data_IF_134811664077
#
_entry.id   IF_134811664077
#
_cell.length_a   1.000
_cell.length_b   1.000
_cell.length_c   1.000
_cell.angle_alpha   90.00
_cell.angle_beta   90.00
_cell.angle_gamma   90.00
#
_symmetry.space_group_name_H-M   'P 1'
#
loop_
_entity.id
_entity.type
_entity.pdbx_description
1 polymer ?
#
# COMPACT_ATOMS: atom_id res chain seq x y z
N UNK A 1 -45.89 -26.04 94.47
CA UNK A 1 -44.55 -24.76 94.36
C UNK A 1 -43.80 -25.68 92.84
N UNK A 2 -43.68 -24.13 92.35
CA UNK A 2 -42.25 -24.23 91.40
C UNK A 2 -41.88 -25.91 90.67
N UNK A 3 -41.62 -25.56 89.19
CA UNK A 3 -41.21 -24.34 88.33
C UNK A 3 -40.92 -24.74 86.78
N UNK A 4 -40.81 -23.62 85.90
CA UNK A 4 -41.29 -23.56 84.61
C UNK A 4 -39.96 -24.43 84.17
N UNK A 5 -40.30 -25.07 83.23
CA UNK A 5 -38.87 -25.13 81.83
C UNK A 5 -39.36 -24.87 79.96
N UNK A 6 -39.31 -23.66 79.58
CA UNK A 6 -39.66 -24.06 78.48
C UNK A 6 -38.47 -24.34 77.58
N UNK A 7 -38.80 -25.20 76.40
CA UNK A 7 -37.51 -25.50 75.43
C UNK A 7 -37.86 -24.79 74.39
N UNK A 8 -36.84 -23.59 73.88
CA UNK A 8 -37.04 -22.61 72.54
C UNK A 8 -36.18 -23.77 71.19
N UNK A 9 -37.15 -24.23 70.60
CA UNK A 9 -36.91 -25.25 69.14
C UNK A 9 -36.32 -23.96 68.24
N UNK A 10 -34.80 -23.84 68.16
CA UNK A 10 -34.23 -23.16 66.56
C UNK A 10 -34.34 -24.32 65.50
N UNK A 11 -35.10 -23.84 64.48
CA UNK A 11 -35.13 -24.20 63.05
C UNK A 11 -33.72 -23.72 62.28
N UNK A 12 -33.03 -24.89 61.89
CA UNK A 12 -32.31 -24.61 60.95
C UNK A 12 -32.63 -24.97 59.50
N UNK A 13 -32.83 -23.81 58.74
CA UNK A 13 -32.65 -23.87 56.95
C UNK A 13 -31.76 -24.22 56.60
N UNK A 14 -31.69 -25.39 55.89
CA UNK A 14 -30.36 -25.95 55.03
C UNK A 14 -30.95 -25.64 53.78
N UNK A 15 -30.62 -24.16 52.89
CA UNK A 15 -30.53 -23.92 52.01
C UNK A 15 -29.91 -24.28 50.95
N UNK A 16 -30.22 -25.24 50.27
CA UNK A 16 -28.95 -26.05 49.17
C UNK A 16 -28.85 -24.97 48.16
N UNK A 17 -27.37 -24.62 47.99
CA UNK A 17 -27.01 -24.01 47.25
C UNK A 17 -26.73 -25.02 45.79
N UNK A 18 -27.58 -25.00 44.61
CA UNK A 18 -27.40 -25.40 43.38
C UNK A 18 -26.52 -24.67 42.45
N UNK A 19 -25.17 -25.28 42.68
CA UNK A 19 -23.86 -24.58 42.05
C UNK A 19 -24.04 -24.97 40.73
N UNK A 20 -25.12 -24.44 39.78
CA UNK A 20 -24.42 -24.16 38.34
C UNK A 20 -23.34 -24.22 37.65
N UNK A 21 -23.69 -25.60 37.08
CA UNK A 21 -22.45 -26.32 36.09
C UNK A 21 -21.97 -24.91 35.55
N UNK A 22 -20.55 -24.87 34.92
CA UNK A 22 -20.24 -24.18 34.01
C UNK A 22 -20.89 -24.50 32.54
N UNK A 23 -21.34 -23.87 31.97
CA UNK A 23 -22.29 -24.35 30.55
C UNK A 23 -20.79 -24.23 29.46
N UNK A 24 -20.36 -25.53 29.23
CA UNK A 24 -19.49 -25.72 28.30
C UNK A 24 -20.41 -25.23 26.86
N UNK A 25 -19.70 -23.93 26.64
CA UNK A 25 -20.70 -23.85 24.90
C UNK A 25 -19.77 -24.95 24.11
N UNK A 26 -20.99 -25.26 23.13
CA UNK A 26 -20.45 -26.48 22.54
C UNK A 26 -19.18 -25.86 21.10
N UNK A 27 -18.55 -26.60 20.97
CA UNK A 27 -17.47 -26.25 19.95
C UNK A 27 -18.23 -25.85 18.41
N UNK A 28 -17.63 -24.30 18.20
CA UNK A 28 -18.17 -23.78 17.09
C UNK A 28 -17.93 -24.72 15.74
N UNK A 29 -19.09 -25.08 15.29
CA UNK A 29 -19.24 -25.79 13.65
C UNK A 29 -17.46 -25.61 12.86
N UNK A 30 -17.08 -26.49 12.51
CA UNK A 30 -15.29 -26.27 11.81
C UNK A 30 -16.31 -25.13 10.11
N UNK A 31 -15.74 -24.45 9.89
CA UNK A 31 -16.31 -23.98 8.41
C UNK A 31 -16.20 -25.21 7.44
N UNK A 32 -16.45 -25.61 6.40
CA UNK A 32 -16.54 -26.04 5.71
C UNK A 32 -16.77 -25.01 4.33
N UNK A 33 -16.19 -25.82 2.79
CA UNK A 33 -16.71 -24.65 2.05
C UNK A 33 -17.90 -24.43 1.15
N UNK A 34 -18.39 -22.65 1.19
CA UNK A 34 -19.43 -22.33 1.22
C UNK A 34 -19.90 -22.03 2.00
N UNK A 35 -19.80 -22.69 3.47
CA UNK A 35 -20.35 -21.96 4.42
C UNK A 35 -20.38 -20.31 4.71
N UNK A 36 -21.83 -20.02 5.41
CA UNK A 36 -22.09 -18.86 5.70
C UNK A 36 -21.65 -18.83 7.18
N UNK A 37 -21.23 -17.76 7.53
CA UNK A 37 -20.57 -17.58 9.14
C UNK A 37 -21.17 -16.91 9.57
N UNK A 38 -22.05 -16.73 10.65
CA UNK A 38 -23.10 -16.14 11.02
C UNK A 38 -22.61 -15.55 12.68
N UNK A 39 -21.36 -16.13 13.44
CA UNK A 39 -21.32 -16.42 14.42
C UNK A 39 -19.58 -16.18 14.03
N UNK A 40 -18.61 -16.11 15.15
CA UNK A 40 -17.35 -16.06 15.06
C UNK A 40 -16.51 -17.21 15.02
N UNK A 41 -15.93 -17.69 13.82
CA UNK A 41 -15.71 -18.68 13.57
C UNK A 41 -14.35 -19.24 13.47
N UNK A 42 -13.63 -20.42 13.53
CA UNK A 42 -12.21 -20.85 13.13
C UNK A 42 -11.76 -22.41 12.28
N UNK A 43 -10.90 -22.17 11.50
CA UNK A 43 -10.44 -23.48 11.08
C UNK A 43 -10.15 -24.21 12.38
N UNK A 44 -9.70 -25.35 12.02
CA UNK A 44 -8.80 -26.44 12.34
C UNK A 44 -8.25 -27.59 11.88
N UNK A 45 -8.59 -27.39 10.62
CA UNK A 45 -7.50 -27.83 9.46
C UNK A 45 -7.46 -27.26 8.39
N UNK A 46 -6.62 -27.43 7.62
CA UNK A 46 -6.42 -26.58 5.84
C UNK A 46 -7.54 -27.22 5.49
N UNK A 47 -8.28 -26.36 4.39
CA UNK A 47 -9.43 -26.52 3.83
C UNK A 47 -9.40 -26.09 2.25
N UNK A 48 -9.37 -27.30 1.60
CA UNK A 48 -9.30 -26.80 -0.38
C UNK A 48 -10.99 -27.53 -0.81
N UNK A 49 -11.26 -26.03 -1.35
CA UNK A 49 -12.40 -26.33 -2.25
C UNK A 49 -12.64 -26.75 -3.63
N UNK A 50 -13.31 -27.34 -3.85
CA UNK A 50 -12.90 -27.83 -5.54
C UNK A 50 -13.56 -27.10 -6.50
N UNK A 51 -14.85 -26.35 -5.60
CA UNK A 51 -15.16 -25.30 -6.52
C UNK A 51 -16.18 -24.14 -5.68
N UNK A 52 -16.66 -23.31 -6.65
CA UNK A 52 -17.38 -22.20 -5.85
C UNK A 52 -16.32 -21.06 -4.65
N UNK A 53 -17.10 -20.54 -3.72
CA UNK A 53 -16.63 -19.96 -2.88
C UNK A 53 -16.09 -20.59 -1.83
N UNK A 54 -15.08 -19.96 -0.69
CA UNK A 54 -14.93 -20.55 0.14
C UNK A 54 -15.40 -20.41 1.62
N UNK A 55 -15.85 -19.50 1.89
CA UNK A 55 -16.80 -18.90 3.16
C UNK A 55 -17.19 -17.42 2.89
N UNK A 56 -18.38 -17.46 3.45
CA UNK A 56 -19.35 -16.10 3.65
C UNK A 56 -19.07 -15.71 4.57
N UNK A 57 -19.00 -14.06 5.21
CA UNK A 57 -19.37 -13.73 6.40
C UNK A 57 -20.50 -12.48 6.75
N UNK A 58 -20.93 -13.06 7.65
CA UNK A 58 -22.08 -12.31 8.02
C UNK A 58 -21.59 -10.51 8.80
N UNK A 59 -22.05 -9.79 8.71
CA UNK A 59 -21.83 -8.61 9.55
C UNK A 59 -21.91 -8.85 10.94
N UNK A 60 -20.75 -8.06 11.62
CA UNK A 60 -20.24 -8.38 12.75
C UNK A 60 -19.12 -9.91 13.01
N UNK A 61 -18.94 -10.41 12.10
CA UNK A 61 -18.36 -11.95 12.37
C UNK A 61 -16.55 -12.15 12.21
N UNK A 62 -16.04 -12.38 13.12
CA UNK A 62 -14.62 -12.76 12.91
C UNK A 62 -14.30 -13.73 12.68
N UNK A 63 -13.34 -14.53 11.19
CA UNK A 63 -13.56 -15.46 10.60
C UNK A 63 -11.45 -15.60 11.11
N UNK A 64 -10.76 -16.56 11.95
CA UNK A 64 -9.32 -16.71 12.66
C UNK A 64 -9.14 -18.11 11.75
N UNK A 65 -8.37 -18.07 10.61
CA UNK A 65 -7.34 -19.07 9.90
C UNK A 65 -6.72 -19.92 10.78
N UNK A 66 -6.29 -19.25 12.47
CA UNK A 66 -5.58 -20.42 13.23
C UNK A 66 -4.26 -20.73 12.53
N UNK A 67 -3.63 -20.06 11.25
CA UNK A 67 -2.56 -20.58 10.51
C UNK A 67 -2.60 -21.11 9.48
N UNK A 68 -4.12 -22.16 9.56
CA UNK A 68 -4.51 -23.03 8.69
C UNK A 68 -4.50 -21.98 7.05
N UNK A 69 -4.87 -22.86 5.81
CA UNK A 69 -4.57 -22.38 4.69
C UNK A 69 -5.94 -22.70 4.17
N UNK A 70 -6.79 -21.88 3.47
CA UNK A 70 -8.23 -21.63 2.91
C UNK A 70 -7.61 -21.64 1.09
N UNK A 71 -7.52 -23.26 0.28
CA UNK A 71 -7.43 -22.90 -0.72
C UNK A 71 -8.44 -23.30 -1.96
N UNK A 72 -8.43 -22.57 -2.56
CA UNK A 72 -9.15 -22.47 -3.87
C UNK A 72 -8.95 -23.29 -4.76
N UNK A 73 -10.07 -23.45 -6.26
CA UNK A 73 -9.70 -23.92 -7.23
C UNK A 73 -9.03 -23.15 -8.16
N UNK A 74 -8.60 -22.04 -8.30
CA UNK A 74 -8.36 -21.03 -9.15
C UNK A 74 -9.60 -19.75 -9.81
N UNK A 75 -10.56 -20.05 -9.30
CA UNK A 75 -11.75 -19.27 -9.24
C UNK A 75 -12.46 -19.34 -7.87
N UNK A 76 -13.79 -18.12 -8.33
CA UNK A 76 -14.60 -17.80 -7.20
C UNK A 76 -13.81 -16.89 -6.07
N UNK A 77 -14.32 -16.91 -4.83
CA UNK A 77 -13.88 -15.79 -3.81
C UNK A 77 -13.41 -16.77 -2.65
N UNK A 78 -11.90 -16.89 -1.85
CA UNK A 78 -11.75 -17.02 -0.79
C UNK A 78 -12.63 -17.11 0.45
N UNK A 79 -12.80 -15.54 0.67
CA UNK A 79 -13.84 -15.16 1.98
C UNK A 79 -14.75 -14.25 1.35
N UNK A 80 -15.78 -14.22 1.03
CA UNK A 80 -16.57 -13.30 0.66
C UNK A 80 -17.34 -11.95 2.05
N UNK A 81 -16.83 -11.48 1.69
CA UNK A 81 -17.81 -10.20 2.89
C UNK A 81 -19.28 -9.18 2.34
N UNK A 82 -19.83 -9.30 3.47
CA UNK A 82 -20.97 -8.81 3.19
C UNK A 82 -20.71 -6.87 2.84
N UNK A 83 -21.87 -6.48 2.34
CA UNK A 83 -21.66 -5.09 1.20
C UNK A 83 -21.53 -3.75 3.17
N UNK A 84 -22.35 -4.63 3.63
CA UNK A 84 -22.60 -3.57 5.31
C UNK A 84 -22.05 -4.10 6.46
N UNK A 85 -21.52 -3.44 7.35
CA UNK A 85 -20.80 -4.04 8.74
C UNK A 85 -19.74 -4.55 9.04
N UNK A 86 -19.21 -4.38 9.78
CA UNK A 86 -17.79 -4.50 10.22
C UNK A 86 -17.41 -6.16 10.25
N UNK A 87 -16.18 -6.74 9.96
CA UNK A 87 -16.17 -8.01 10.23
C UNK A 87 -14.24 -7.77 10.38
N UNK A 88 -13.72 -9.02 10.65
CA UNK A 88 -12.50 -9.71 10.94
C UNK A 88 -11.90 -10.37 10.28
N UNK A 89 -10.78 -10.96 9.49
CA UNK A 89 -10.16 -11.86 9.02
C UNK A 89 -8.92 -11.65 9.31
N UNK A 90 -8.18 -13.25 9.92
CA UNK A 90 -7.20 -12.90 10.70
C UNK A 90 -6.13 -14.48 10.32
N UNK A 91 -4.76 -14.06 10.64
CA UNK A 91 -3.78 -15.19 11.06
C UNK A 91 -4.23 -16.54 10.03
N UNK A 92 -3.47 -16.95 9.34
CA UNK A 92 -3.58 -17.67 7.98
C UNK A 92 -3.60 -17.49 6.57
N UNK A 93 -3.65 -18.33 5.62
CA UNK A 93 -3.82 -18.34 4.28
C UNK A 93 -4.39 -18.36 3.40
N UNK A 94 -4.33 -17.33 2.56
CA UNK A 94 -5.64 -18.02 1.30
C UNK A 94 -5.11 -18.28 0.42
N UNK A 95 -4.65 -19.27 -0.86
CA UNK A 95 -4.14 -19.58 -1.72
C UNK A 95 -5.14 -19.95 -3.04
N UNK A 96 -4.88 -19.64 -4.20
CA UNK A 96 -5.44 -20.15 -5.62
C UNK A 96 -6.94 -19.58 -5.43
N UNK A 97 -7.30 -18.43 -5.49
CA UNK A 97 -8.55 -17.90 -5.46
C UNK A 97 -8.40 -16.71 -6.78
N UNK A 98 -9.28 -16.85 -7.67
CA UNK A 98 -10.08 -14.91 -8.21
C UNK A 98 -9.54 -14.28 -7.54
N UNK A 99 -10.38 -14.11 -6.56
CA UNK A 99 -10.06 -12.91 -5.14
C UNK A 99 -10.13 -14.02 -4.03
N UNK A 100 -8.70 -13.29 -3.20
CA UNK A 100 -8.48 -14.19 -2.22
C UNK A 100 -9.73 -13.64 -1.02
N UNK A 101 -9.99 -12.85 -1.09
CA UNK A 101 -10.94 -11.26 -0.03
C UNK A 101 -11.52 -10.55 -0.82
N UNK A 102 -12.92 -10.24 -0.88
CA UNK A 102 -14.11 -9.31 -2.17
C UNK A 102 -15.21 -9.25 -1.49
N UNK A 103 -15.22 -8.04 -1.20
CA UNK A 103 -16.89 -7.41 -0.74
C UNK A 103 -18.00 -7.43 -1.82
N UNK A 104 -18.78 -7.88 -1.77
CA UNK A 104 -19.98 -8.59 -2.54
C UNK A 104 -21.10 -7.82 -2.54
N UNK A 105 -21.95 -7.61 -3.47
CA UNK A 105 -23.50 -6.49 -3.32
C UNK A 105 -22.76 -5.24 -3.19
N UNK A 106 -22.03 -4.58 -4.05
CA UNK A 106 -21.98 -3.12 -4.33
C UNK A 106 -22.65 -2.30 -4.62
N UNK A 107 -24.14 -2.84 -5.41
CA UNK A 107 -25.38 -1.93 -5.79
C UNK A 107 -26.26 -1.67 -4.89
N UNK A 108 -25.95 -1.33 -3.47
CA UNK A 108 -26.29 -1.13 -2.71
C UNK A 108 -25.75 -0.62 -1.68
N UNK A 109 -26.41 0.22 -0.09
CA UNK A 109 -25.22 0.42 0.65
C UNK A 109 -24.08 -0.06 0.77
N UNK A 110 -23.16 0.75 0.97
CA UNK A 110 -21.62 -0.34 1.44
C UNK A 110 -20.86 0.62 2.57
N UNK A 111 -20.94 -0.51 3.20
CA UNK A 111 -20.26 0.42 4.60
C UNK A 111 -19.63 -0.36 6.28
N UNK A 112 -19.39 0.00 6.77
CA UNK A 112 -18.29 -0.65 7.79
C UNK A 112 -16.79 -0.87 7.34
N UNK A 113 -15.98 -1.88 8.11
CA UNK A 113 -15.14 -1.97 8.61
C UNK A 113 -14.50 -3.12 7.93
N UNK A 114 -13.53 -3.42 7.23
CA UNK A 114 -12.75 -5.09 6.63
C UNK A 114 -11.98 -4.82 7.28
N UNK A 115 -11.13 -5.96 8.75
CA UNK A 115 -9.89 -5.95 9.58
C UNK A 115 -9.53 -7.42 9.28
N UNK A 116 -8.53 -7.12 8.46
CA UNK A 116 -7.61 -8.23 7.97
C UNK A 116 -5.96 -7.77 8.39
N UNK A 117 -5.95 -8.98 8.98
CA UNK A 117 -4.45 -8.97 9.86
C UNK A 117 -3.70 -10.27 9.85
N UNK A 118 -2.30 -9.78 9.85
CA UNK A 118 -1.71 -11.40 10.07
C UNK A 118 -2.12 -12.32 8.88
N UNK A 119 -2.31 -12.26 7.38
CA UNK A 119 -2.71 -13.09 6.72
C UNK A 119 -1.64 -12.76 5.59
N UNK A 120 -1.81 -14.46 4.55
CA UNK A 120 -0.71 -14.47 3.52
C UNK A 120 -1.45 -14.45 2.25
N UNK A 121 -1.29 -14.02 1.27
CA UNK A 121 -2.20 -14.27 0.24
C UNK A 121 -0.86 -14.89 -1.12
N UNK A 122 -1.59 -15.98 -1.15
CA UNK A 122 -0.35 -16.16 -2.21
C UNK A 122 -1.52 -17.33 -3.89
N UNK A 123 -0.87 -17.19 -4.82
CA UNK A 123 -1.23 -17.50 -6.11
C UNK A 123 -2.53 -17.39 -6.05
N UNK A 124 -3.25 -15.77 -6.08
CA UNK A 124 -4.83 -15.31 -6.54
C UNK A 124 -4.32 -14.55 -7.31
N UNK A 125 -5.50 -14.19 -8.08
CA UNK A 125 -5.62 -13.47 -8.86
C UNK A 125 -5.61 -11.66 -8.12
N UNK A 126 -6.24 -11.48 -7.08
CA UNK A 126 -6.03 -10.63 -6.28
C UNK A 126 -6.17 -11.17 -4.81
N UNK A 127 -5.21 -10.60 -4.02
CA UNK A 127 -5.09 -10.92 -2.77
C UNK A 127 -6.01 -10.53 -2.05
N UNK A 128 -6.54 -8.85 -2.06
CA UNK A 128 -7.82 -8.51 -1.03
C UNK A 128 -7.96 -7.63 -2.67
N UNK A 129 -9.54 -7.68 -2.86
CA UNK A 129 -10.26 -6.92 -3.83
C UNK A 129 -11.20 -5.71 -2.50
N UNK A 130 -10.99 -4.63 -2.63
CA UNK A 130 -11.00 -3.75 -2.11
C UNK A 130 -11.65 -2.30 -2.86
N UNK A 131 -12.49 -2.91 -4.00
CA UNK A 131 -13.47 -2.22 -4.73
C UNK A 131 -14.89 -2.25 -3.66
N UNK A 132 -15.10 -0.51 -3.98
CA UNK A 132 -15.83 0.17 -3.22
C UNK A 132 -17.27 0.22 -4.67
N UNK A 133 -18.61 1.21 -4.35
CA UNK A 133 -19.64 1.67 -4.98
C UNK A 133 -19.08 2.55 -5.48
N UNK A 134 -19.65 2.75 -6.92
CA UNK A 134 -19.61 3.91 -8.10
C UNK A 134 -20.34 4.68 -7.10
N UNK A 135 -19.86 6.15 -7.00
CA UNK A 135 -20.38 7.27 -6.31
C UNK A 135 -21.04 7.34 -5.18
N UNK A 136 -20.24 6.64 -4.75
CA UNK A 136 -20.46 6.32 -2.88
C UNK A 136 -19.50 6.29 -2.30
N UNK A 137 -19.34 6.05 -0.82
CA UNK A 137 -18.18 5.36 0.05
C UNK A 137 -18.07 3.46 0.27
N UNK A 138 -17.10 3.67 0.20
CA UNK A 138 -16.77 1.96 0.12
C UNK A 138 -16.77 1.64 1.77
N UNK A 139 -16.71 -0.05 1.86
CA UNK A 139 -16.20 -0.44 2.89
C UNK A 139 -14.92 0.04 3.15
N UNK A 140 -14.41 0.15 4.28
CA UNK A 140 -12.95 0.38 4.88
C UNK A 140 -12.31 -0.27 4.91
N UNK A 141 -10.86 -0.95 4.27
CA UNK A 141 -9.95 -1.77 4.21
C UNK A 141 -8.74 -1.73 5.11
N UNK A 142 -8.65 -1.98 6.35
CA UNK A 142 -7.62 -1.91 7.10
C UNK A 142 -7.18 -3.95 7.10
N UNK A 143 -6.33 -2.88 6.33
CA UNK A 143 -5.05 -4.14 6.05
C UNK A 143 -3.88 -4.22 6.95
N UNK A 144 -3.21 -4.86 8.10
CA UNK A 144 -1.95 -4.93 8.41
C UNK A 144 -1.34 -6.78 8.67
N UNK A 145 0.10 -6.53 8.63
CA UNK A 145 0.98 -7.19 8.79
C UNK A 145 1.14 -8.50 8.29
N UNK A 146 0.55 -8.23 7.06
CA UNK A 146 0.28 -9.27 5.86
C UNK A 146 0.86 -9.66 4.67
N UNK A 147 1.06 -10.40 4.35
CA UNK A 147 2.62 -10.61 3.06
C UNK A 147 1.31 -11.35 1.93
N UNK A 148 2.00 -10.63 0.61
CA UNK A 148 1.38 -10.93 -0.32
C UNK A 148 2.10 -11.22 -1.50
N UNK A 149 2.15 -12.66 -2.04
CA UNK A 149 3.28 -13.36 -3.06
C UNK A 149 2.69 -13.80 -4.22
N UNK A 150 3.63 -13.95 -5.41
CA UNK A 150 2.71 -14.27 -6.30
C UNK A 150 1.33 -14.11 -6.50
N UNK A 151 1.03 -13.02 -6.86
CA UNK A 151 -0.24 -12.68 -7.42
C UNK A 151 -0.75 -11.72 -8.07
N UNK A 152 -1.96 -11.69 -9.11
CA UNK A 152 -1.98 -10.94 -9.94
C UNK A 152 -2.04 -9.41 -9.82
N UNK A 153 -2.68 -9.43 -8.80
CA UNK A 153 -2.10 -8.41 -7.62
C UNK A 153 -2.62 -8.75 -6.37
N UNK A 154 -1.80 -7.35 -5.78
CA UNK A 154 -1.58 -8.23 -4.33
C UNK A 154 -2.74 -7.23 -3.37
N UNK A 155 -3.22 -5.94 -3.35
CA UNK A 155 -4.42 -5.58 -3.84
C UNK A 155 -4.91 -4.56 -4.60
N UNK A 156 -6.20 -4.57 -4.86
CA UNK A 156 -6.67 -4.44 -6.27
C UNK A 156 -7.86 -3.15 -5.48
N UNK A 157 -8.60 -2.59 -6.02
CA UNK A 157 -9.55 -1.64 -5.80
C UNK A 157 -9.95 -0.50 -6.95
N UNK A 158 -11.46 -0.59 -6.65
CA UNK A 158 -11.81 0.30 -8.18
C UNK A 158 -13.16 1.13 -7.40
N UNK A 159 -13.04 2.46 -7.23
CA UNK A 159 -13.97 3.02 -6.60
C UNK A 159 -14.32 3.16 -5.04
N UNK A 160 -12.98 2.48 -4.27
CA UNK A 160 -13.07 1.79 -3.18
C UNK A 160 -11.07 2.69 -2.75
N UNK A 161 -11.06 1.50 -1.36
CA UNK A 161 -9.53 2.02 -0.98
C UNK A 161 -9.21 1.18 0.06
N UNK A 162 -7.92 1.44 0.26
CA UNK A 162 -6.81 0.53 1.83
C UNK A 162 -6.18 1.13 2.58
N UNK A 163 -6.12 0.93 3.76
CA UNK A 163 -5.04 1.74 4.20
C UNK A 163 -4.42 0.15 4.87
N UNK A 164 -2.66 0.21 5.09
CA UNK A 164 -2.17 -0.80 4.10
C UNK A 164 -0.56 -0.88 4.96
N UNK A 165 -0.79 -1.33 6.14
CA UNK A 165 0.66 -1.19 7.38
C UNK A 165 1.37 -2.29 7.30
N UNK A 166 2.21 -1.81 7.69
CA UNK A 166 3.98 -3.19 7.60
C UNK A 166 3.36 -4.47 7.53
N UNK A 167 3.06 -4.57 5.83
CA UNK A 167 2.66 -5.37 5.12
C UNK A 167 3.82 -5.24 3.96
N UNK A 168 4.31 -7.28 3.35
CA UNK A 168 5.24 -6.92 2.46
C UNK A 168 4.44 -7.49 1.08
N UNK A 169 4.62 -7.31 -0.16
CA UNK A 169 4.10 -7.59 -1.25
C UNK A 169 5.63 -8.32 -1.93
N UNK A 170 5.68 -9.21 -2.68
CA UNK A 170 6.65 -9.80 -3.00
C UNK A 170 5.92 -10.58 -4.57
N UNK A 171 6.98 -10.43 -5.89
CA UNK A 171 6.50 -11.00 -6.48
C UNK A 171 5.37 -11.24 -7.86
N UNK A 172 4.56 -10.35 -7.13
CA UNK A 172 3.40 -10.31 -7.81
C UNK A 172 3.30 -8.96 -9.22
N UNK A 173 2.25 -9.22 -9.96
CA UNK A 173 2.34 -8.67 -11.22
C UNK A 173 1.91 -7.22 -10.79
N UNK A 174 1.58 -7.06 -10.14
CA UNK A 174 1.14 -5.49 -9.64
C UNK A 174 0.92 -5.41 -8.13
N UNK A 175 2.04 -5.26 -7.05
CA UNK A 175 1.38 -5.27 -5.63
C UNK A 175 0.64 -4.48 -5.22
N UNK A 176 0.24 -3.13 -5.22
CA UNK A 176 -0.56 -2.46 -5.46
C UNK A 176 -1.87 -2.06 -6.33
N UNK A 177 -2.81 -1.52 -7.13
CA UNK A 177 -3.83 -1.49 -8.04
C UNK A 177 -4.49 -0.39 -7.89
N UNK A 178 -4.49 0.69 -7.98
CA UNK A 178 -6.24 1.75 -7.38
C UNK A 178 -6.57 2.20 -8.32
N UNK A 179 -7.72 2.13 -8.94
CA UNK A 179 -8.28 3.14 -9.61
C UNK A 179 -9.55 4.01 -9.16
N UNK A 180 -9.62 5.03 -9.63
CA UNK A 180 -10.83 5.98 -9.35
C UNK A 180 -10.75 5.66 -7.83
N UNK A 181 -10.07 5.87 -6.54
CA UNK A 181 -10.60 4.92 -5.03
C UNK A 181 -8.96 6.16 -4.20
N UNK A 182 -8.20 4.97 -3.49
CA UNK A 182 -7.05 5.05 -2.88
C UNK A 182 -6.37 4.51 -2.37
N UNK A 183 -4.89 4.93 -1.64
CA UNK A 183 -4.89 3.56 -0.85
C UNK A 183 -3.59 4.60 -0.47
N UNK A 184 -3.79 4.37 1.25
CA UNK A 184 -2.34 4.52 1.74
C UNK A 184 -1.58 3.31 2.29
N UNK A 185 -0.51 3.53 1.54
CA UNK A 185 0.60 2.68 2.21
C UNK A 185 1.70 3.22 3.66
N UNK A 186 2.14 2.51 4.55
CA UNK A 186 2.54 3.14 5.96
C UNK A 186 4.24 2.05 6.29
N UNK A 187 4.94 2.12 6.31
CA UNK A 187 6.01 1.63 6.88
C UNK A 187 5.95 -0.12 6.05
N UNK A 188 5.76 -0.19 4.61
CA UNK A 188 5.44 -1.52 3.71
C UNK A 188 6.92 -2.13 3.05
N UNK A 189 6.48 -3.05 2.36
CA UNK A 189 7.77 -3.05 1.74
C UNK A 189 7.10 -4.16 0.46
N UNK A 190 7.41 -3.53 -0.48
CA UNK A 190 6.69 -3.75 -2.03
C UNK A 190 8.00 -4.13 -2.62
N UNK A 191 8.61 -5.25 -2.90
CA UNK A 191 9.92 -5.57 -3.65
C UNK A 191 9.03 -6.54 -4.61
N UNK A 192 10.12 -6.82 -5.83
CA UNK A 192 10.62 -7.48 -6.96
C UNK A 192 9.54 -7.84 -7.45
N UNK A 193 8.08 -7.00 -7.51
CA UNK A 193 6.83 -6.99 -8.31
C UNK A 193 7.53 -6.37 -10.10
N UNK A 194 6.73 -6.51 -10.37
CA UNK A 194 6.17 -6.09 -12.10
C UNK A 194 5.93 -4.51 -11.56
N UNK A 195 4.64 -4.18 -11.18
CA UNK A 195 4.10 -2.62 -10.66
C UNK A 195 4.36 -3.27 -8.71
N UNK A 196 5.33 -1.60 -8.41
CA UNK A 196 5.03 -1.35 -6.91
C UNK A 196 3.41 -1.08 -6.39
N UNK A 197 3.26 0.23 -7.25
CA UNK A 197 1.88 0.77 -7.12
C UNK A 197 1.78 1.34 -8.29
N UNK A 198 0.49 0.97 -8.73
CA UNK A 198 -0.74 1.67 -9.86
C UNK A 198 -1.39 2.39 -9.27
N UNK A 199 -1.23 3.73 -9.63
CA UNK A 199 -2.09 4.77 -9.12
C UNK A 199 -2.67 5.56 -9.96
N UNK A 200 -3.77 5.61 -10.47
CA UNK A 200 -4.67 5.47 -11.50
C UNK A 200 -6.09 6.97 -11.31
N UNK A 201 -6.49 7.68 -11.52
CA UNK A 201 -7.78 8.38 -11.07
C UNK A 201 -8.06 8.58 -9.58
N UNK A 202 -6.48 8.20 -8.42
CA UNK A 202 -6.51 7.67 -7.03
C UNK A 202 -6.03 9.12 -6.24
N UNK A 203 -6.53 9.06 -5.28
CA UNK A 203 -5.73 9.41 -4.11
C UNK A 203 -4.66 8.58 -3.39
N UNK A 204 -3.25 8.20 -3.83
CA UNK A 204 -2.51 7.40 -3.23
C UNK A 204 -1.52 8.16 -1.91
N UNK A 205 -1.15 7.67 -1.35
CA UNK A 205 0.16 7.98 -0.50
C UNK A 205 1.06 6.83 0.41
N UNK A 206 2.26 7.32 -0.09
CA UNK A 206 3.27 6.37 0.39
C UNK A 206 4.29 6.77 1.58
N UNK A 207 4.07 6.16 2.54
CA UNK A 207 5.14 6.59 3.74
C UNK A 207 6.12 5.80 4.32
N UNK A 208 7.16 6.06 4.73
CA UNK A 208 8.18 5.34 5.26
C UNK A 208 8.13 3.95 4.68
N UNK A 209 7.84 3.72 3.38
CA UNK A 209 7.94 2.68 2.35
C UNK A 209 8.66 2.45 1.40
N UNK A 210 9.39 1.12 1.25
CA UNK A 210 10.23 0.34 1.00
C UNK A 210 9.94 -0.06 -0.46
N UNK A 211 10.58 0.41 -1.88
CA UNK A 211 10.54 -0.36 -2.94
C UNK A 211 11.43 -1.02 -3.46
N UNK A 212 11.86 -2.19 -3.20
CA UNK A 212 12.76 -2.59 -4.42
C UNK A 212 12.79 -3.51 -5.40
N UNK A 213 13.23 -3.41 -6.41
CA UNK A 213 13.98 -4.45 -7.44
C UNK A 213 12.55 -4.68 -8.02
N UNK A 214 11.73 -3.85 -8.05
CA UNK A 214 10.81 -3.53 -9.06
C UNK A 214 10.63 -3.25 -10.44
N UNK A 215 9.86 -3.88 -11.45
CA UNK A 215 10.28 -3.05 -12.88
C UNK A 215 9.78 -1.82 -12.71
N UNK A 216 8.98 -1.51 -12.36
CA UNK A 216 8.29 -0.10 -12.30
C UNK A 216 7.98 -0.21 -10.38
N UNK A 217 8.36 0.92 -9.74
CA UNK A 217 8.20 1.21 -7.90
C UNK A 217 6.63 1.61 -8.31
N UNK A 218 6.42 3.13 -9.06
CA UNK A 218 5.59 3.52 -8.31
C UNK A 218 4.98 4.07 -9.89
N UNK A 219 3.94 3.90 -10.58
CA UNK A 219 3.03 4.47 -11.89
C UNK A 219 2.15 5.34 -11.54
N UNK A 220 2.13 6.59 -11.52
CA UNK A 220 1.00 7.34 -11.01
C UNK A 220 0.15 8.11 -12.61
N UNK A 221 -0.88 8.36 -12.31
CA UNK A 221 -1.92 8.80 -14.12
C UNK A 221 -2.55 9.88 -12.91
N UNK A 222 -3.02 10.75 -13.64
CA UNK A 222 -4.33 11.78 -14.05
C UNK A 222 -4.27 12.77 -12.71
N UNK A 223 -4.63 12.14 -11.33
CA UNK A 223 -4.72 13.17 -10.50
C UNK A 223 -3.12 13.48 -9.16
N UNK A 224 -2.47 12.39 -9.29
CA UNK A 224 -0.69 12.29 -8.95
C UNK A 224 -0.83 11.20 -7.54
N UNK A 225 0.37 11.40 -6.58
CA UNK A 225 0.63 10.66 -5.33
C UNK A 225 1.37 11.42 -4.54
N UNK A 226 1.42 11.20 -3.18
CA UNK A 226 2.19 11.74 -2.62
C UNK A 226 2.94 10.50 -1.61
N UNK A 227 4.56 11.29 -1.67
CA UNK A 227 5.54 10.14 -1.35
C UNK A 227 6.14 10.74 -0.12
N UNK A 228 6.25 10.05 1.16
CA UNK A 228 7.36 10.88 2.04
C UNK A 228 8.08 9.76 2.78
N UNK A 229 9.29 10.15 3.12
CA UNK A 229 10.12 9.12 4.06
C UNK A 229 10.79 7.77 3.77
N UNK A 230 10.68 7.70 1.97
CA UNK A 230 10.35 6.36 1.09
C UNK A 230 11.49 6.16 1.01
N UNK A 231 12.03 5.17 0.75
CA UNK A 231 12.88 4.33 -0.20
C UNK A 231 13.07 3.69 -1.22
N UNK A 232 13.46 4.03 -1.94
CA UNK A 232 13.49 3.03 -3.64
C UNK A 232 14.81 2.95 -3.99
N UNK A 233 14.77 1.28 -4.30
CA UNK A 233 15.88 0.70 -4.67
C UNK A 233 16.25 -0.23 -5.64
N UNK A 234 17.08 -0.54 -6.62
CA UNK A 234 17.20 -0.83 -7.29
C UNK A 234 15.93 -1.36 -8.41
N UNK A 235 15.44 -0.60 -8.57
CA UNK A 235 13.80 -0.24 -9.28
C UNK A 235 14.34 -0.41 -10.58
N UNK A 236 14.00 -0.59 -11.87
CA UNK A 236 14.15 -0.22 -13.19
C UNK A 236 13.73 1.22 -13.32
N UNK A 237 12.27 2.06 -12.91
CA UNK A 237 11.88 2.93 -12.70
C UNK A 237 11.59 3.25 -11.45
N UNK A 238 11.77 3.82 -10.67
CA UNK A 238 11.23 4.22 -8.91
C UNK A 238 10.21 5.30 -9.43
N UNK A 239 9.88 6.10 -9.83
CA UNK A 239 8.71 7.00 -9.91
C UNK A 239 8.24 7.55 -11.39
N UNK A 240 7.35 6.78 -12.24
CA UNK A 240 7.20 7.14 -13.37
C UNK A 240 5.73 8.21 -13.27
N UNK A 241 5.73 8.90 -14.41
CA UNK A 241 4.28 9.72 -13.52
C UNK A 241 4.16 10.13 -15.77
N UNK A 242 2.46 10.21 -15.76
CA UNK A 242 2.09 10.08 -16.45
C UNK A 242 0.74 10.89 -17.13
N UNK A 243 0.55 11.72 -17.62
CA UNK A 243 -0.81 12.19 -17.82
C UNK A 243 -1.16 13.17 -16.61
N UNK A 244 -0.23 13.69 -15.42
CA UNK A 244 -1.15 14.48 -14.01
C UNK A 244 -1.45 15.65 -14.15
N UNK A 245 -2.98 15.71 -14.11
CA UNK A 245 -3.60 16.85 -13.92
C UNK A 245 -3.72 17.03 -12.67
N UNK A 246 -3.67 16.35 -11.67
CA UNK A 246 -3.52 16.82 -10.22
C UNK A 246 -2.01 17.20 -10.42
N UNK A 247 -1.63 16.80 -8.93
CA UNK A 247 -0.21 17.07 -8.46
C UNK A 247 0.51 15.69 -7.35
N UNK A 248 1.91 15.57 -7.69
CA UNK A 248 2.40 14.65 -7.02
C UNK A 248 3.53 15.09 -5.79
N UNK A 249 3.67 14.69 -4.81
CA UNK A 249 4.65 15.74 -3.91
C UNK A 249 5.42 13.88 -3.46
N UNK A 250 6.91 14.67 -3.48
CA UNK A 250 8.02 13.62 -3.37
C UNK A 250 9.12 14.19 -2.49
N UNK A 251 8.36 13.92 -1.31
CA UNK A 251 9.74 14.39 -0.53
C UNK A 251 10.41 13.48 0.93
N UNK A 252 11.52 13.98 1.13
CA UNK A 252 12.45 13.55 1.84
C UNK A 252 13.08 11.81 1.75
N UNK A 253 13.21 11.74 0.61
CA UNK A 253 13.18 9.87 -0.01
C UNK A 253 14.23 9.91 -0.33
N UNK A 254 14.62 8.22 -0.46
CA UNK A 254 15.91 8.33 -1.20
C UNK A 254 15.72 7.30 -2.15
N UNK A 255 16.73 7.61 -2.70
CA UNK A 255 16.49 6.75 -4.52
C UNK A 255 18.07 6.51 -4.24
N UNK A 256 18.50 4.79 -4.81
CA UNK A 256 19.63 4.40 -4.94
C UNK A 256 19.55 3.53 -5.42
N UNK A 257 20.25 3.16 -6.35
CA UNK A 257 20.79 2.34 -7.52
C UNK A 257 19.64 1.86 -8.48
N UNK A 258 18.56 2.68 -8.48
CA UNK A 258 17.92 2.51 -9.86
C UNK A 258 18.39 3.41 -11.16
N UNK A 259 17.21 2.12 -12.11
CA UNK A 259 17.60 2.82 -13.62
C UNK A 259 17.30 3.87 -14.02
N UNK A 260 16.15 4.74 -13.69
CA UNK A 260 15.62 5.98 -13.56
C UNK A 260 14.92 6.17 -12.49
N UNK A 261 15.04 7.13 -11.39
CA UNK A 261 15.11 7.38 -10.07
C UNK A 261 13.72 7.90 -10.22
N UNK A 262 13.41 9.28 -11.19
CA UNK A 262 12.14 10.13 -11.34
C UNK A 262 12.00 10.60 -12.70
N UNK A 263 10.91 9.70 -13.79
CA UNK A 263 10.47 10.09 -14.73
C UNK A 263 9.18 11.16 -14.87
N UNK A 264 8.89 12.40 -15.29
CA UNK A 264 7.68 13.03 -15.66
C UNK A 264 7.69 12.92 -17.27
N UNK A 265 6.24 12.42 -17.64
CA UNK A 265 5.75 12.73 -18.71
C UNK A 265 4.20 13.63 -18.99
N UNK A 266 4.30 14.65 -18.99
CA UNK A 266 2.99 15.44 -19.03
C UNK A 266 2.51 15.73 -17.59
N UNK A 267 3.23 15.94 -16.28
CA UNK A 267 2.83 15.58 -15.22
C UNK A 267 3.38 16.79 -13.96
N UNK A 268 2.72 17.42 -13.01
CA UNK A 268 2.77 17.77 -12.39
C UNK A 268 3.67 17.26 -11.29
N UNK A 269 4.69 17.96 -10.81
CA UNK A 269 4.99 17.49 -8.84
C UNK A 269 6.03 18.35 -8.75
N UNK A 270 6.31 17.54 -6.89
CA UNK A 270 7.05 18.91 -6.36
C UNK A 270 8.22 17.70 -5.74
N UNK A 271 9.72 18.19 -5.68
CA UNK A 271 10.89 17.69 -5.40
C UNK A 271 11.26 17.50 -4.25
N UNK A 272 11.47 17.23 -3.52
CA UNK A 272 11.66 18.50 -2.05
C UNK A 272 12.61 17.42 -1.36
N UNK A 273 13.97 17.58 -0.90
CA UNK A 273 14.84 16.92 0.29
C UNK A 273 15.03 16.06 -0.19
N UNK A 274 14.73 15.23 -1.05
CA UNK A 274 15.93 13.94 -1.76
C UNK A 274 16.89 13.74 -1.90
N UNK A 275 17.09 12.45 -2.16
CA UNK A 275 18.89 12.30 -1.48
C UNK A 275 18.16 11.13 -2.99
N UNK A 276 19.56 11.41 -4.40
CA UNK A 276 19.33 10.72 -5.37
C UNK A 276 20.99 10.17 -5.52
N UNK A 277 21.24 8.24 -5.44
CA UNK A 277 22.75 8.24 -5.60
C UNK A 277 22.36 6.52 -6.33
N UNK A 278 24.02 6.83 -6.98
CA UNK A 278 24.33 5.81 -7.94
C UNK A 278 23.27 5.24 -9.38
N UNK A 279 22.10 6.37 -9.51
CA UNK A 279 21.28 5.76 -10.32
C UNK A 279 21.85 6.23 -11.80
N UNK A 280 21.27 5.50 -12.64
CA UNK A 280 21.80 5.66 -13.82
C UNK A 280 20.98 6.91 -14.56
N UNK A 281 19.86 7.30 -13.58
CA UNK A 281 19.08 8.50 -14.34
C UNK A 281 18.57 9.43 -12.76
N UNK A 282 18.94 10.56 -12.34
CA UNK A 282 18.42 10.97 -11.37
C UNK A 282 16.92 11.51 -11.44
N UNK A 283 17.22 12.89 -12.39
CA UNK A 283 15.35 13.34 -12.92
C UNK A 283 15.32 13.63 -14.35
N UNK A 284 14.22 13.16 -14.85
CA UNK A 284 13.74 13.85 -16.54
C UNK A 284 12.38 14.16 -16.28
N UNK A 285 12.68 14.55 -17.23
CA UNK A 285 10.91 15.30 -17.70
C UNK A 285 10.61 15.85 -18.92
N UNK A 286 9.57 15.60 -19.70
CA UNK A 286 9.70 15.97 -21.70
C UNK A 286 8.70 17.35 -21.30
N UNK A 287 8.58 17.32 -20.29
CA UNK A 287 7.63 18.94 -20.07
C UNK A 287 6.84 19.04 -21.04
N UNK A 288 4.88 19.25 -20.42
CA UNK A 288 4.14 19.07 -20.82
C UNK A 288 3.67 20.17 -21.88
N UNK A 289 2.13 20.24 -22.19
CA UNK A 289 1.33 21.59 -22.45
C UNK A 289 1.84 22.77 -21.19
N UNK A 290 1.36 23.87 -21.24
CA UNK A 290 2.19 24.79 -20.40
C UNK A 290 1.63 24.80 -18.67
N UNK A 291 0.44 23.81 -18.80
CA UNK A 291 -0.11 23.66 -17.46
C UNK A 291 0.88 23.31 -16.72
N UNK A 292 1.78 22.22 -17.08
CA UNK A 292 2.37 20.88 -16.57
C UNK A 292 3.87 20.99 -16.30
N UNK A 293 4.30 21.26 -14.74
CA UNK A 293 5.25 22.43 -14.18
C UNK A 293 5.58 20.86 -13.59
N UNK A 294 7.18 20.79 -12.71
CA UNK A 294 7.96 20.43 -12.05
C UNK A 294 8.63 21.05 -11.27
N UNK A 295 8.40 21.22 -9.85
CA UNK A 295 9.53 22.10 -8.94
C UNK A 295 10.46 20.85 -8.09
N UNK A 296 11.67 21.50 -8.33
CA UNK A 296 12.84 20.42 -7.66
C UNK A 296 13.67 21.64 -6.52
N UNK A 297 13.34 21.07 -5.15
CA UNK A 297 13.94 22.10 -4.23
C UNK A 297 14.40 21.09 -3.21
N UNK A 298 16.00 21.87 -3.22
CA UNK A 298 16.84 21.20 -1.96
C UNK A 298 17.14 19.29 -1.96
N UNK A 299 17.24 19.03 -3.71
CA UNK A 299 17.33 17.82 -3.65
C UNK A 299 18.64 17.63 -3.72
N UNK A 300 19.29 16.33 -3.43
CA UNK A 300 21.25 15.59 -3.54
C UNK A 300 21.41 14.73 -4.68
N UNK A 301 21.83 15.13 -5.62
CA UNK A 301 22.43 13.98 -6.31
C UNK A 301 23.74 13.51 -6.37
N UNK A 302 24.33 12.44 -5.86
CA UNK A 302 25.73 12.28 -5.83
C UNK A 302 25.91 11.13 -6.69
N UNK A 303 26.64 11.08 -7.17
CA UNK A 303 27.30 9.74 -8.29
C UNK A 303 26.07 9.02 -8.71
N UNK A 304 25.20 9.99 -9.41
CA UNK A 304 24.59 9.36 -10.46
C UNK A 304 25.20 8.82 -11.58
N UNK A 305 24.93 8.15 -12.65
CA UNK A 305 25.25 8.63 -14.02
C UNK A 305 25.04 10.10 -14.63
N UNK A 306 23.89 10.34 -14.87
CA UNK A 306 23.47 11.36 -15.12
C UNK A 306 22.44 12.12 -13.75
N UNK A 307 22.57 13.35 -13.26
CA UNK A 307 21.90 13.73 -12.03
C UNK A 307 20.27 14.74 -12.58
N UNK A 308 20.34 15.00 -12.91
CA UNK A 308 19.24 16.31 -13.79
C UNK A 308 19.44 16.53 -14.80
N UNK A 309 18.88 15.96 -16.27
CA UNK A 309 18.50 15.99 -17.51
C UNK A 309 17.56 16.03 -17.92
N UNK A 310 17.17 17.47 -18.58
CA UNK A 310 15.76 17.59 -19.41
C UNK A 310 16.21 18.91 -20.02
N UNK A 311 15.08 18.96 -21.21
CA UNK A 311 15.15 19.90 -22.16
C UNK A 311 13.76 21.05 -22.38
N UNK A 312 13.11 20.47 -21.71
CA UNK A 312 11.94 21.16 -21.96
C UNK A 312 11.55 22.24 -20.67
N UNK A 313 10.53 22.65 -21.26
CA UNK A 313 9.99 24.17 -20.28
C UNK A 313 9.03 23.94 -18.97
N UNK A 314 9.16 24.48 -18.14
CA UNK A 314 8.36 24.89 -17.62
C UNK A 314 8.36 24.14 -15.85
N UNK A 315 9.95 23.42 -15.81
CA UNK A 315 10.37 23.17 -14.75
C UNK A 315 11.31 24.32 -13.89
N UNK A 316 11.10 24.09 -12.16
CA UNK A 316 11.89 25.01 -12.12
C UNK A 316 12.64 24.45 -10.79
N UNK A 317 13.82 25.18 -10.50
CA UNK A 317 15.14 24.33 -10.50
C UNK A 317 15.39 25.24 -8.69
N UNK A 318 15.36 24.90 -7.88
CA UNK A 318 15.61 25.87 -6.55
C UNK A 318 17.08 25.13 -5.29
N UNK A 319 18.19 25.36 -5.30
CA UNK A 319 18.88 24.77 -4.30
C UNK A 319 19.10 23.34 -4.13
N UNK A 320 18.87 23.04 -5.39
CA UNK A 320 19.52 21.41 -6.01
C UNK A 320 21.20 21.32 -5.91
N UNK A 321 21.63 20.28 -5.52
CA UNK A 321 23.10 19.84 -5.79
C UNK A 321 23.80 18.74 -5.84
N UNK A 322 24.25 18.65 -7.05
CA UNK A 322 24.56 17.72 -8.13
C UNK A 322 26.01 17.48 -7.96
N UNK A 323 26.32 16.47 -7.52
CA UNK A 323 28.32 16.62 -7.40
C UNK A 323 28.40 15.08 -7.67
N UNK A 324 29.28 14.67 -7.99
CA UNK A 324 30.64 13.76 -8.47
C UNK A 324 29.49 12.57 -9.04
N UNK A 325 28.81 13.44 -10.14
CA UNK A 325 27.96 12.16 -11.39
C UNK A 325 28.94 11.72 -12.30
N UNK A 326 28.73 10.98 -12.94
CA UNK A 326 29.66 10.48 -13.71
C UNK A 326 29.49 11.19 -15.03
N UNK A 327 28.35 11.53 -15.46
CA UNK A 327 28.53 12.56 -16.44
C UNK A 327 27.61 14.12 -16.40
N UNK A 328 26.35 14.21 -16.60
CA UNK A 328 26.02 15.28 -16.13
C UNK A 328 25.40 15.58 -14.72
N UNK A 329 25.86 16.97 -14.29
CA UNK A 329 25.34 17.46 -12.53
C UNK A 329 23.87 17.93 -12.83
N UNK A 330 23.84 18.98 -13.76
CA UNK A 330 22.47 19.76 -14.38
C UNK A 330 22.49 19.79 -15.62
N UNK A 331 22.17 19.19 -16.30
CA UNK A 331 21.45 20.00 -17.55
C UNK A 331 20.30 19.92 -17.71
N UNK A 332 19.66 21.34 -17.68
CA UNK A 332 18.55 21.83 -18.32
C UNK A 332 18.04 23.47 -18.83
N UNK A 333 18.56 23.26 -19.95
CA UNK A 333 18.22 24.84 -20.64
C UNK A 333 17.45 25.28 -20.71
N UNK A 334 15.72 25.19 -20.56
CA UNK A 334 14.80 25.85 -20.53
C UNK A 334 14.11 25.95 -19.22
N UNK A 335 14.68 25.49 -18.46
CA UNK A 335 14.70 25.35 -16.63
C UNK A 335 14.91 26.57 -16.05
N UNK A 336 13.59 27.23 -15.50
CA UNK A 336 13.31 28.55 -14.36
C UNK A 336 14.36 28.22 -13.10
N UNK A 337 15.36 28.96 -13.22
CA UNK A 337 16.30 29.24 -12.26
C UNK A 337 15.76 30.19 -11.13
N UNK A 338 15.56 29.21 -10.21
CA UNK A 338 15.19 29.97 -8.63
C UNK A 338 16.16 30.58 -7.64
N UNK A 339 17.18 30.11 -8.25
CA UNK A 339 18.73 30.17 -7.90
C UNK A 339 19.34 29.21 -6.63
N UNK A 340 20.68 29.38 -6.25
CA UNK A 340 21.16 28.40 -4.97
C UNK A 340 21.15 26.92 -5.68
N UNK A 341 21.55 26.46 -6.66
CA UNK A 341 21.64 25.37 -7.26
C UNK A 341 23.41 25.08 -7.65
N UNK A 342 23.66 24.22 -7.17
CA UNK A 342 25.26 23.75 -7.21
C UNK A 342 25.40 22.62 -8.02
N UNK A 343 26.48 22.68 -8.96
CA UNK A 343 27.22 21.59 -9.30
C UNK A 343 28.23 21.20 -9.66
N UNK A 344 29.44 20.15 -8.94
CA UNK A 344 30.34 20.29 -9.15
C UNK A 344 31.25 18.65 -9.25
N UNK A 345 32.38 18.98 -9.82
CA UNK A 345 33.05 17.56 -9.84
C UNK A 345 32.34 16.56 -10.50
N UNK A 346 31.19 16.80 -11.48
CA UNK A 346 30.64 15.91 -12.93
C UNK A 346 31.47 15.38 -13.88
N UNK A 347 31.24 14.64 -14.70
CA UNK A 347 32.24 14.61 -15.77
C UNK A 347 31.53 15.25 -16.92
N UNK A 348 30.87 15.67 -16.77
CA UNK A 348 30.79 16.81 -18.24
C UNK A 348 30.63 18.53 -17.92
N UNK A 349 31.04 19.04 -18.75
CA UNK A 349 31.30 20.65 -18.79
C UNK A 349 30.11 21.39 -19.80
N UNK A 350 29.93 22.51 -19.13
CA UNK A 350 29.36 23.35 -18.18
C UNK A 350 29.16 22.25 -16.94
N UNK A 351 29.69 22.38 -15.49
CA UNK A 351 28.46 21.43 -14.85
C UNK A 351 26.97 21.84 -14.90
N UNK A 352 26.63 23.02 -15.51
CA UNK A 352 25.45 23.43 -14.93
C UNK A 352 24.91 23.86 -16.64
N UNK A 353 23.63 24.01 -17.24
CA UNK A 353 23.51 24.49 -18.51
C UNK A 353 22.00 24.96 -17.82
N UNK A 354 21.62 26.17 -18.13
CA UNK A 354 20.06 26.58 -18.02
C UNK A 354 19.55 26.70 -16.73
N UNK A 355 21.00 27.07 -15.50
CA UNK A 355 20.19 27.37 -14.53
C UNK A 355 22.24 27.72 -13.75
N UNK A 356 22.08 28.94 -12.62
CA UNK A 356 23.28 29.13 -12.54
C UNK A 356 23.89 28.33 -11.14
N UNK A 357 25.11 27.96 -11.47
CA UNK A 357 25.90 27.75 -10.48
C UNK A 357 26.98 28.03 -10.20
N UNK A 358 27.20 28.90 -8.75
CA UNK A 358 27.94 29.73 -8.25
C UNK A 358 29.31 28.46 -7.93
N UNK A 359 30.36 28.62 -8.51
CA UNK A 359 31.53 27.82 -8.35
C UNK A 359 32.00 27.16 -9.36
N UNK A 360 31.15 27.15 -10.74
CA UNK A 360 31.66 26.39 -11.89
C UNK A 360 32.01 27.52 -12.70
N UNK A 361 33.10 27.95 -13.09
CA UNK A 361 34.02 28.62 -13.75
C UNK A 361 35.02 27.57 -14.30
N UNK A 362 35.07 27.91 -15.53
CA UNK A 362 36.46 27.02 -16.12
C UNK A 362 37.26 27.16 -15.72
N UNK A 363 37.89 25.68 -15.68
CA UNK A 363 38.84 25.29 -14.64
C UNK A 363 39.88 25.52 -16.00
N UNK A 364 41.37 26.34 -15.47
CA UNK A 364 42.13 27.29 -16.90
C UNK A 364 43.48 26.17 -16.40
#
# INVERSE_FOLDING_TARGET
MRLSSVLCCLAVAAGSVLVAAPAHAAPAPVPGCGAVLTTDSRLTADLTCAAGDGVVLSPGVTLDLRGHTLRGPGSGTGVVLPPEGDVTVRNGTLAGWSAAIETRGLDDVVGGTATITRMTFTGNGRGVDATGRLGGTGKVHEISRSTFTDNGSGVGAVYGGAHVVRSTFTGNGTAVDVITGGVHLEDSRLQDNGTGVSCDESGCLAERTRFVGNDTAVNVRTFGMDVAGSTFERNGTAFWSFGVWGHSTVEGSTFVDNGTAVTLFTSNATLRDNVFRGNELGFTTDGGMPDFAATLVGNRFVRNVDAIVFEAPGTSLQDNVANHNERWGIYAPNAHDLGGNRAQGNGYEPQCVGVVCPGGGPVS
#
